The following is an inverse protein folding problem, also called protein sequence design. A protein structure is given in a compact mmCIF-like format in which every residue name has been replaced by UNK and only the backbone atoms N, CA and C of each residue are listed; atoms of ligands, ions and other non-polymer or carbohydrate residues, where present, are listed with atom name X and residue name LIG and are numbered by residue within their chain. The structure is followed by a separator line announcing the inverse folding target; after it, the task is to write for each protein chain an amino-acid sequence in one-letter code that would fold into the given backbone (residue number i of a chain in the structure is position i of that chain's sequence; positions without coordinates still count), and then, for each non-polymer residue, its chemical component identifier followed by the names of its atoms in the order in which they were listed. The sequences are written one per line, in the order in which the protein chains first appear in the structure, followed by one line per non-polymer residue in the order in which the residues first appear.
data_IF_158598839849
#
_entry.id   IF_158598839849
#
_cell.length_a   1.000
_cell.length_b   1.000
_cell.length_c   1.000
_cell.angle_alpha   90.00
_cell.angle_beta   90.00
_cell.angle_gamma   90.00
#
_symmetry.space_group_name_H-M   'P 1'
#
loop_
_entity.id
_entity.type
_entity.pdbx_description
1 polymer ?
#
# COMPACT_ATOMS: atom_id res chain seq x y z
N UNK A 1 13.15 8.81 7.35
CA UNK A 1 12.30 10.20 6.72
C UNK A 1 12.12 10.05 5.49
N UNK A 2 10.63 9.66 5.37
CA UNK A 2 10.00 9.85 4.68
C UNK A 2 10.31 11.36 3.66
N UNK A 3 11.11 11.28 1.82
CA UNK A 3 11.72 12.70 1.59
C UNK A 3 9.75 13.55 0.95
N UNK A 4 9.60 14.09 1.62
CA UNK A 4 8.49 14.89 2.19
C UNK A 4 8.29 15.82 0.74
N UNK A 5 9.39 15.76 0.01
CA UNK A 5 9.34 16.69 -1.29
C UNK A 5 9.43 15.72 -2.25
N UNK A 6 9.26 14.45 -2.30
CA UNK A 6 9.41 13.60 -3.13
C UNK A 6 7.60 13.18 -3.62
N UNK A 7 6.66 13.48 -1.88
CA UNK A 7 5.83 13.05 -1.99
C UNK A 7 4.73 13.95 -2.40
N UNK A 8 4.98 15.19 -2.54
CA UNK A 8 4.42 16.81 -2.91
C UNK A 8 3.85 16.31 -4.40
N UNK A 9 4.66 15.78 -5.21
CA UNK A 9 3.86 16.00 -6.66
C UNK A 9 3.38 14.84 -6.70
N UNK A 10 3.29 13.63 -5.87
CA UNK A 10 2.75 12.47 -5.90
C UNK A 10 0.80 13.00 -5.35
N UNK A 11 0.85 13.55 -4.32
CA UNK A 11 0.10 13.90 -3.74
C UNK A 11 -0.96 15.43 -4.59
N UNK A 12 -0.19 15.55 -5.31
CA UNK A 12 -1.13 16.56 -6.90
C UNK A 12 -1.29 16.23 -7.72
N UNK A 13 -0.66 15.07 -8.04
CA UNK A 13 -1.83 14.24 -9.05
C UNK A 13 -2.95 13.45 -8.71
N UNK A 14 -2.55 12.99 -7.21
CA UNK A 14 -3.52 12.09 -6.76
C UNK A 14 -4.96 12.78 -6.30
N UNK A 15 -4.64 14.38 -6.24
CA UNK A 15 -5.69 15.21 -6.03
C UNK A 15 -6.75 15.57 -7.09
N UNK A 16 -6.36 15.10 -8.48
CA UNK A 16 -7.12 15.13 -9.64
C UNK A 16 -8.28 14.00 -9.90
N UNK A 17 -7.41 13.06 -9.14
CA UNK A 17 -8.33 11.64 -9.43
C UNK A 17 -9.79 11.01 -8.54
N UNK A 18 -10.42 10.34 -9.38
CA UNK A 18 -11.54 9.97 -8.33
C UNK A 18 -11.27 9.49 -7.35
N UNK A 19 -11.86 9.20 -5.80
CA UNK A 19 -11.38 8.43 -5.14
C UNK A 19 -11.09 7.02 -4.82
N UNK A 20 -11.62 6.18 -6.03
CA UNK A 20 -11.46 4.98 -6.73
C UNK A 20 -10.10 4.80 -7.18
N UNK A 21 -9.45 5.73 -8.16
CA UNK A 21 -8.09 5.89 -8.64
C UNK A 21 -7.13 5.84 -7.72
N UNK A 22 -7.75 6.95 -6.15
CA UNK A 22 -6.65 7.57 -5.61
C UNK A 22 -6.42 6.55 -5.02
N UNK A 23 -7.48 5.35 -4.17
CA UNK A 23 -6.94 4.16 -3.50
C UNK A 23 -6.10 3.39 -4.82
N UNK A 24 -6.47 2.91 -6.03
CA UNK A 24 -6.06 2.10 -6.89
C UNK A 24 -4.35 2.53 -6.17
N UNK A 25 -4.20 3.77 -7.14
CA UNK A 25 -2.68 4.29 -7.39
C UNK A 25 -1.58 4.47 -5.71
N UNK A 26 -2.87 4.86 -4.57
CA UNK A 26 -2.23 4.33 -3.65
C UNK A 26 -1.37 2.92 -3.51
N UNK A 27 -1.99 2.40 -3.61
CA UNK A 27 -2.17 0.18 -3.55
C UNK A 27 -1.13 0.00 -3.93
N UNK A 28 -0.58 0.69 -5.04
CA UNK A 28 -0.05 0.09 -6.13
C UNK A 28 1.42 0.63 -6.16
N UNK A 29 1.50 1.77 -5.57
CA UNK A 29 2.37 2.41 -4.61
C UNK A 29 3.13 2.31 -3.42
N UNK A 30 2.50 1.63 -3.00
CA UNK A 30 2.75 0.95 -1.43
C UNK A 30 3.63 -0.46 -2.02
N UNK A 31 3.03 -1.83 -2.62
CA UNK A 31 3.40 -2.45 -3.48
C UNK A 31 4.69 -1.92 -3.88
N UNK A 32 4.86 -0.89 -4.84
CA UNK A 32 6.62 -0.95 -5.27
C UNK A 32 7.10 -0.75 -4.31
N UNK A 33 6.93 0.05 -3.19
CA UNK A 33 8.15 0.55 -2.32
C UNK A 33 8.10 -0.79 -1.34
N UNK A 34 7.65 -1.37 -0.70
CA UNK A 34 7.27 -2.75 -0.48
C UNK A 34 8.33 -3.89 -1.02
N UNK A 35 7.95 -3.69 -2.57
CA UNK A 35 8.92 -4.50 -3.81
C UNK A 35 10.48 -4.53 -3.84
N UNK A 36 10.34 -2.68 -3.63
CA UNK A 36 12.10 -1.87 -3.09
C UNK A 36 12.83 -2.19 -1.89
N UNK A 37 11.89 -2.39 -0.96
CA UNK A 37 12.56 -2.76 0.55
C UNK A 37 13.14 -4.32 0.72
N UNK A 38 12.19 -4.91 -0.28
CA UNK A 38 12.12 -6.92 0.00
C UNK A 38 13.42 -7.09 -0.95
N UNK A 39 13.75 -6.28 -1.89
CA UNK A 39 14.67 -6.35 -3.00
C UNK A 39 16.00 -5.88 -1.88
N UNK A 40 16.31 -4.63 -1.08
CA UNK A 40 17.16 -4.72 -0.66
C UNK A 40 17.67 -5.65 1.11
N UNK A 41 16.75 -5.86 1.29
CA UNK A 41 16.81 -6.83 2.38
C UNK A 41 16.83 -8.23 2.13
N UNK A 42 16.52 -8.89 1.02
CA UNK A 42 16.76 -10.47 1.04
C UNK A 42 18.61 -10.07 0.43
N UNK A 43 18.70 -11.63 0.03
CA UNK A 43 19.77 -11.92 -0.49
C UNK A 43 19.95 -11.33 -2.42
N UNK A 44 21.45 -11.31 -2.53
CA UNK A 44 21.04 -10.61 -4.32
C UNK A 44 20.52 -11.70 -5.27
N UNK A 45 19.81 -11.51 -6.28
CA UNK A 45 18.87 -11.97 -7.27
C UNK A 45 20.12 -12.94 -7.88
N UNK A 46 19.66 -13.78 -8.31
CA UNK A 46 20.47 -14.69 -8.91
C UNK A 46 20.38 -14.66 -10.47
N UNK A 47 19.37 -13.91 -10.69
CA UNK A 47 19.10 -13.89 -12.43
C UNK A 47 18.85 -12.15 -12.83
N UNK A 48 18.34 -11.53 -14.07
CA UNK A 48 18.26 -10.39 -14.42
C UNK A 48 17.15 -10.17 -13.46
N UNK A 49 16.11 -10.66 -12.86
CA UNK A 49 14.73 -10.38 -12.32
C UNK A 49 14.70 -11.38 -11.16
N UNK A 50 14.34 -11.01 -10.05
CA UNK A 50 14.26 -12.07 -8.64
C UNK A 50 12.92 -12.50 -9.06
N UNK A 51 12.51 -14.07 -9.29
CA UNK A 51 11.76 -14.90 -9.12
C UNK A 51 10.95 -14.97 -8.01
N UNK A 52 11.22 -14.26 -7.05
CA UNK A 52 10.40 -14.61 -5.83
C UNK A 52 9.51 -13.34 -6.08
N UNK A 53 10.32 -12.29 -6.23
CA UNK A 53 9.15 -11.20 -5.79
C UNK A 53 8.36 -10.66 -7.40
N UNK A 54 9.34 -11.03 -8.34
CA UNK A 54 8.32 -10.88 -9.49
C UNK A 54 6.91 -12.20 -9.45
N UNK A 55 6.78 -12.91 -8.93
CA UNK A 55 5.77 -14.14 -8.74
C UNK A 55 4.77 -13.41 -7.56
N UNK A 56 5.47 -12.80 -6.52
CA UNK A 56 4.27 -12.59 -5.71
C UNK A 56 3.55 -11.48 -5.55
N UNK A 57 2.42 -11.53 -5.68
CA UNK A 57 0.96 -10.63 -5.51
C UNK A 57 1.15 -9.91 -4.21
N UNK A 58 0.55 -9.00 -4.20
CA UNK A 58 0.46 -7.67 -2.98
C UNK A 58 0.80 -8.09 -1.24
N UNK A 59 -0.34 -9.39 -1.44
CA UNK A 59 -0.62 -10.01 0.00
C UNK A 59 0.67 -11.18 0.31
N UNK A 60 1.24 -11.12 -0.51
CA UNK A 60 2.49 -12.37 -0.85
C UNK A 60 3.87 -11.15 -0.44
N UNK A 61 3.95 -9.98 -0.80
CA UNK A 61 4.74 -9.15 -0.46
C UNK A 61 4.41 -8.51 1.17
N UNK A 62 3.39 -8.11 1.47
CA UNK A 62 3.32 -7.64 2.10
C UNK A 62 3.50 -8.92 3.88
N UNK A 63 3.24 -10.15 3.48
CA UNK A 63 3.55 -11.14 4.86
C UNK A 63 5.22 -11.50 4.50
N UNK A 64 5.51 -11.45 3.44
CA UNK A 64 7.36 -11.59 3.24
C UNK A 64 7.98 -10.46 4.01
N UNK A 65 7.47 -9.18 3.66
CA UNK A 65 7.87 -7.32 4.38
C UNK A 65 7.88 -7.89 6.08
N UNK A 66 6.81 -8.26 6.33
CA UNK A 66 6.64 -8.52 7.89
C UNK A 66 7.56 -9.42 8.47
N UNK A 67 7.48 -10.86 7.81
CA UNK A 67 8.18 -11.97 8.39
C UNK A 67 9.95 -12.00 8.30
N UNK A 68 10.33 -10.84 7.49
CA UNK A 68 11.77 -10.52 7.36
C UNK A 68 12.24 -9.15 7.98
N UNK A 69 11.29 -8.67 8.88
CA UNK A 69 11.22 -7.36 9.98
C UNK A 69 11.11 -5.91 9.05
N UNK A 70 10.65 -6.20 7.99
CA UNK A 70 10.80 -4.74 6.83
C UNK A 70 10.03 -4.01 6.98
N UNK A 71 8.46 -4.54 7.66
CA UNK A 71 7.85 -3.79 8.32
C UNK A 71 7.42 -4.33 9.62
N UNK A 72 6.71 -3.72 10.06
CA UNK A 72 6.09 -3.81 12.34
C UNK A 72 4.87 -4.11 11.78
N UNK A 73 4.05 -4.77 12.71
CA UNK A 73 2.94 -5.01 13.11
C UNK A 73 1.69 -4.35 12.72
N UNK A 74 1.61 -3.15 13.20
CA UNK A 74 0.95 -2.04 12.58
C UNK A 74 0.92 -1.96 11.47
N UNK A 75 2.47 -1.81 10.67
CA UNK A 75 2.00 -1.65 8.99
C UNK A 75 1.24 -3.05 8.28
N UNK A 76 1.65 -3.98 8.78
CA UNK A 76 1.34 -5.08 8.46
C UNK A 76 -0.08 -5.05 8.30
N UNK A 77 -1.18 -4.55 9.28
CA UNK A 77 -2.32 -4.37 9.74
C UNK A 77 -2.84 -3.48 8.96
N UNK A 78 -2.01 -2.27 8.45
CA UNK A 78 -2.58 -1.08 7.41
C UNK A 78 -2.70 -1.74 6.32
N UNK A 79 -1.00 -2.42 5.86
CA UNK A 79 -1.35 -2.58 4.34
C UNK A 79 -1.87 -3.54 3.39
N UNK A 80 -2.35 -4.89 4.94
CA UNK A 80 -3.39 -5.66 4.59
C UNK A 80 -4.96 -4.99 4.35
N UNK A 81 -5.21 -4.07 5.07
CA UNK A 81 -6.30 -3.24 5.40
C UNK A 81 -6.31 -2.41 3.31
N UNK A 82 -5.40 -1.58 3.31
CA UNK A 82 -5.25 -1.05 2.06
C UNK A 82 -5.16 -1.67 0.69
N UNK A 83 -4.54 -2.88 1.07
CA UNK A 83 -5.34 -4.16 0.03
C UNK A 83 -6.04 -4.68 -0.63
N UNK A 84 -7.00 -4.59 0.99
CA UNK A 84 -8.35 -5.27 0.61
C UNK A 84 -9.42 -3.75 -0.21
N UNK A 85 -8.39 -2.45 0.35
CA UNK A 85 -9.43 -1.46 0.00
C UNK A 85 -9.31 -1.63 -1.76
N UNK A 86 -7.87 -1.62 -2.16
CA UNK A 86 -8.02 -1.69 -3.78
C UNK A 86 -8.55 -2.73 -4.19
N UNK A 87 -8.64 -3.94 -4.06
CA UNK A 87 -8.81 -4.93 -4.58
C UNK A 87 -10.49 -4.68 -4.46
N UNK A 88 -11.25 -3.97 -3.45
CA UNK A 88 -12.53 -3.59 -3.95
C UNK A 88 -12.59 -2.43 -4.97
N UNK A 89 -11.63 -1.44 -4.96
CA UNK A 89 -12.48 -0.94 -5.83
C UNK A 89 -11.98 -1.40 -7.62
N UNK A 90 -11.11 -2.08 -7.07
CA UNK A 90 -10.80 -3.07 -9.08
C UNK A 90 -11.78 -4.01 -9.15
N UNK A 91 -12.75 -4.71 -8.21
CA UNK A 91 -13.86 -5.10 -8.40
C UNK A 91 -15.35 -4.55 -8.74
N UNK A 92 -15.47 -3.88 -7.89
CA UNK A 92 -16.63 -3.58 -7.92
C UNK A 92 -16.49 -1.55 -8.65
N UNK A 93 -17.04 -1.71 -9.67
CA UNK A 93 -17.32 -0.43 -10.61
C UNK A 93 -18.12 0.45 -10.91
N UNK A 94 -19.53 0.09 -9.66
CA UNK A 94 -20.35 1.05 -8.95
C UNK A 94 -19.56 2.20 -7.73
N UNK A 95 -19.83 2.93 -8.28
CA UNK A 95 -19.61 4.32 -7.42
C UNK A 95 -18.96 4.17 -6.00
N UNK A 96 -17.64 3.83 -6.00
CA UNK A 96 -17.07 4.15 -4.70
C UNK A 96 -16.35 5.25 -4.52
N UNK A 97 -17.18 5.82 -3.73
CA UNK A 97 -16.69 7.44 -3.42
C UNK A 97 -16.66 7.20 -1.53
N UNK A 98 -15.68 8.18 -1.36
CA UNK A 98 -15.62 8.69 -0.04
C UNK A 98 -16.05 9.43 0.32
N UNK A 99 -17.58 9.64 -0.14
CA UNK A 99 -18.52 9.93 0.15
C UNK A 99 -19.76 8.73 0.68
N UNK A 100 -19.50 7.85 0.35
CA UNK A 100 -20.34 6.01 1.29
C UNK A 100 -20.07 6.31 2.03
N UNK A 101 -20.74 6.38 3.61
CA UNK A 101 -20.17 5.97 4.55
C UNK A 101 -19.47 5.15 4.99
N UNK A 102 -19.73 3.96 4.44
CA UNK A 102 -18.97 2.53 4.19
C UNK A 102 -17.08 2.58 4.15
N UNK A 103 -17.17 3.54 2.54
CA UNK A 103 -15.63 3.65 2.32
C UNK A 103 -15.13 4.95 3.38
N UNK A 104 -15.80 5.86 3.54
CA UNK A 104 -15.12 6.23 5.01
C UNK A 104 -15.09 5.89 6.25
N UNK A 105 -15.59 4.59 6.60
CA UNK A 105 -15.48 3.92 8.03
C UNK A 105 -14.58 3.05 7.83
N UNK A 106 -13.84 2.57 6.55
CA UNK A 106 -12.98 1.50 6.45
C UNK A 106 -11.40 2.49 6.33
N UNK A 107 -11.75 3.74 6.04
CA UNK A 107 -10.16 4.78 6.32
C UNK A 107 -10.39 5.31 7.86
N UNK A 108 -11.45 5.35 8.43
CA UNK A 108 -11.47 5.75 9.79
C UNK A 108 -10.99 4.76 10.51
N UNK A 109 -11.05 3.41 10.16
CA UNK A 109 -11.08 2.10 10.76
C UNK A 109 -8.92 1.82 11.02
N UNK A 110 -8.80 1.81 9.61
CA UNK A 110 -7.23 2.04 9.21
C UNK A 110 -6.37 3.02 9.67
N UNK A 111 -6.63 4.20 9.80
CA UNK A 111 -6.31 5.65 10.48
C UNK A 111 -6.49 5.07 12.10
N UNK A 112 -7.33 4.37 12.66
CA UNK A 112 -7.87 4.65 13.78
C UNK A 112 -6.96 3.49 14.84
N UNK A 113 -6.99 2.33 13.81
CA UNK A 113 -6.26 0.98 14.50
C UNK A 113 -4.62 1.16 14.04
N UNK A 114 -4.07 2.37 13.35
CA UNK A 114 -2.71 2.28 13.71
C UNK A 114 -1.95 3.68 13.71
N UNK A 115 -2.25 3.99 14.91
CA UNK A 115 -1.89 5.75 14.90
C UNK A 115 -0.54 6.05 15.36
N UNK A 116 0.63 5.02 14.81
CA UNK A 116 1.23 4.87 15.21
C UNK A 116 2.56 4.92 13.65
N UNK A 117 1.67 4.57 12.70
CA UNK A 117 2.08 5.05 11.15
C UNK A 117 2.13 6.31 10.60
N UNK A 118 1.14 6.90 11.74
CA UNK A 118 0.79 8.26 11.33
C UNK A 118 1.23 9.33 12.47
N UNK A 119 2.17 9.66 12.66
CA UNK A 119 2.79 10.25 13.89
C UNK A 119 4.00 10.75 13.29
N UNK A 120 4.71 10.83 11.93
CA UNK A 120 5.75 10.93 12.10
C UNK A 120 5.53 12.21 10.65
#
# INVERSE_FOLDING_TARGET
MVDLEKAIPIVKELSLESDRALVLITGAHVENELTKHLEYRLLPKLDKKDELLHRADFETKIILAYRTGVITEDEFRVYTQLRQLRNKCAHDVSEQSFQTDQFQHRLKNIMRDSPKVWQH
#
